data_IF_739444222492
#
_entry.id   IF_739444222492
#
_cell.length_a   1.000
_cell.length_b   1.000
_cell.length_c   1.000
_cell.angle_alpha   90.00
_cell.angle_beta   90.00
_cell.angle_gamma   90.00
#
_symmetry.space_group_name_H-M   'P 1'
#
loop_
_entity.id
_entity.type
_entity.pdbx_description
1 polymer ?
#
# COMPACT_ATOMS: atom_id res chain seq x y z
N UNK A 1 -33.73 14.25 0.72
CA UNK A 1 -33.39 13.10 1.78
C UNK A 1 -33.02 13.80 2.76
N UNK A 2 -32.48 13.89 4.06
CA UNK A 2 -32.27 14.60 4.84
C UNK A 2 -31.03 14.02 5.76
N UNK A 3 -29.73 14.12 4.96
CA UNK A 3 -28.75 13.79 5.43
C UNK A 3 -28.60 13.46 7.10
N UNK A 4 -28.55 12.51 7.18
CA UNK A 4 -28.13 11.90 8.73
C UNK A 4 -26.67 11.53 8.73
N UNK A 5 -25.76 12.88 9.64
CA UNK A 5 -24.47 12.20 9.94
C UNK A 5 -24.25 10.94 10.96
N UNK A 6 -23.22 10.54 11.01
CA UNK A 6 -23.02 9.40 12.01
C UNK A 6 -22.80 10.14 13.33
N UNK A 7 -23.47 9.26 14.43
CA UNK A 7 -23.58 9.84 15.71
C UNK A 7 -22.21 9.98 16.36
N UNK A 8 -21.24 8.90 16.34
CA UNK A 8 -20.18 8.85 16.97
C UNK A 8 -18.93 7.87 16.50
N UNK A 9 -18.32 7.81 16.89
CA UNK A 9 -16.70 7.37 16.69
C UNK A 9 -17.05 5.56 16.28
N UNK A 10 -17.65 5.21 17.10
CA UNK A 10 -18.27 3.82 16.96
C UNK A 10 -18.87 3.38 16.07
N UNK A 11 -20.22 3.79 16.02
CA UNK A 11 -20.71 4.00 14.83
C UNK A 11 -20.33 4.00 13.41
N UNK A 12 -19.96 4.94 13.37
CA UNK A 12 -18.81 5.08 11.81
C UNK A 12 -17.78 4.28 11.75
N UNK A 13 -17.10 3.50 13.01
CA UNK A 13 -16.17 2.22 12.74
C UNK A 13 -17.48 1.22 12.40
N UNK A 14 -18.13 0.85 13.11
CA UNK A 14 -18.96 -0.35 12.74
C UNK A 14 -19.39 -0.35 11.62
N UNK A 15 -19.96 0.78 10.71
CA UNK A 15 -20.55 0.85 9.52
C UNK A 15 -19.00 0.72 8.69
N UNK A 16 -18.24 1.29 8.83
CA UNK A 16 -17.14 1.15 7.78
C UNK A 16 -16.63 -0.18 7.66
N UNK A 17 -16.48 -0.80 8.99
CA UNK A 17 -16.54 -2.30 9.15
C UNK A 17 -17.34 -3.32 8.35
N UNK A 18 -18.63 -3.49 8.75
CA UNK A 18 -19.90 -4.07 7.48
C UNK A 18 -19.34 -3.46 6.20
N UNK A 19 -19.41 -2.19 5.71
CA UNK A 19 -19.49 -2.24 4.42
C UNK A 19 -18.02 -2.06 3.66
N UNK A 20 -17.15 -1.72 4.24
CA UNK A 20 -16.14 -2.10 3.54
C UNK A 20 -15.30 -0.89 2.76
N UNK A 21 -16.29 -0.05 1.75
CA UNK A 21 -15.29 1.46 1.64
C UNK A 21 -16.05 2.53 2.34
N UNK A 22 -14.84 3.75 1.96
CA UNK A 22 -15.72 4.63 2.47
C UNK A 22 -16.38 5.12 1.46
N UNK A 23 -16.44 4.53 -0.22
CA UNK A 23 -17.74 5.20 -1.01
C UNK A 23 -18.82 4.28 -0.66
N UNK A 24 -19.03 3.19 -0.46
CA UNK A 24 -20.44 2.32 0.52
C UNK A 24 -20.78 3.13 1.70
N UNK A 25 -19.69 3.90 2.39
CA UNK A 25 -20.35 4.34 3.86
C UNK A 25 -20.88 5.97 3.07
N UNK A 26 -20.47 5.99 1.97
CA UNK A 26 -20.96 7.44 1.29
C UNK A 26 -22.14 7.28 0.88
N UNK A 27 -22.39 5.85 0.05
CA UNK A 27 -23.89 5.98 -0.45
C UNK A 27 -24.92 5.75 0.86
N UNK A 28 -24.60 4.73 1.68
CA UNK A 28 -25.19 4.35 2.80
C UNK A 28 -26.15 5.76 3.50
N UNK A 29 -24.58 6.87 3.61
CA UNK A 29 -24.94 8.23 4.83
C UNK A 29 -25.68 9.36 3.50
N UNK A 30 -26.00 9.22 2.17
CA UNK A 30 -26.36 9.92 1.19
C UNK A 30 -25.33 10.99 0.69
N UNK A 31 -23.95 10.96 1.54
CA UNK A 31 -23.04 11.75 1.61
C UNK A 31 -21.74 11.71 0.33
N UNK A 32 -21.01 12.29 -0.16
CA UNK A 32 -19.81 12.14 -0.75
C UNK A 32 -18.57 11.52 -0.10
N UNK A 33 -17.84 10.58 -0.74
CA UNK A 33 -16.39 9.87 -0.62
C UNK A 33 -15.65 10.85 0.14
N UNK A 34 -15.91 12.16 0.23
CA UNK A 34 -14.69 13.15 0.93
C UNK A 34 -15.27 13.55 1.69
N UNK A 35 -16.41 13.27 2.15
CA UNK A 35 -17.57 13.42 3.30
C UNK A 35 -16.85 12.77 4.20
N UNK A 36 -17.26 11.31 3.95
CA UNK A 36 -16.62 10.05 4.90
C UNK A 36 -15.37 10.13 5.17
N UNK A 37 -14.14 10.55 4.21
CA UNK A 37 -12.49 10.45 4.28
C UNK A 37 -12.60 11.48 5.70
N UNK A 38 -12.91 12.57 5.05
CA UNK A 38 -12.69 14.09 5.83
C UNK A 38 -13.27 12.76 7.76
N UNK A 39 -14.17 12.59 8.14
CA UNK A 39 -14.86 12.26 9.31
C UNK A 39 -13.96 11.13 9.68
N UNK A 40 -13.54 10.16 8.61
CA UNK A 40 -12.60 8.86 9.37
C UNK A 40 -11.40 9.81 9.65
N UNK A 41 -10.84 10.51 9.06
CA UNK A 41 -9.34 11.34 9.60
C UNK A 41 -9.79 11.92 10.91
N UNK A 42 -10.70 12.50 10.93
CA UNK A 42 -11.01 13.31 12.56
C UNK A 42 -10.99 12.19 13.99
N UNK A 43 -11.21 11.01 13.33
CA UNK A 43 -11.24 9.97 14.61
C UNK A 43 -9.92 8.98 14.25
N UNK A 44 -9.12 9.30 13.75
CA UNK A 44 -8.23 8.34 13.42
C UNK A 44 -8.65 6.94 13.47
N UNK A 45 -9.61 6.41 12.20
CA UNK A 45 -9.92 5.21 11.99
C UNK A 45 -8.88 4.83 11.37
N UNK A 46 -8.15 3.52 11.65
CA UNK A 46 -7.30 2.78 11.21
C UNK A 46 -7.87 1.75 9.85
N UNK A 47 -6.84 1.64 8.92
CA UNK A 47 -7.40 0.66 7.51
C UNK A 47 -7.73 -0.34 8.27
N UNK A 48 -8.59 -0.94 7.77
CA UNK A 48 -9.65 -2.58 7.99
C UNK A 48 -8.67 -3.03 7.08
N UNK A 49 -7.83 -4.00 8.03
CA UNK A 49 -7.13 -5.13 6.38
C UNK A 49 -8.43 -5.64 6.27
N UNK A 50 -9.08 -5.20 4.61
CA UNK A 50 -10.10 -6.48 3.94
C UNK A 50 -8.98 -7.32 3.14
N UNK A 51 -8.04 -7.87 3.72
CA UNK A 51 -7.53 -9.14 3.07
C UNK A 51 -8.29 -9.68 2.10
N UNK A 52 -9.15 -9.67 1.85
CA UNK A 52 -10.22 -10.25 1.12
C UNK A 52 -11.20 -9.02 -0.11
N UNK A 53 -10.84 -7.61 -0.01
CA UNK A 53 -10.76 -6.99 -1.21
C UNK A 53 -10.65 -7.35 -2.57
N UNK A 54 -11.21 -8.61 -3.19
CA UNK A 54 -11.42 -8.89 -3.94
C UNK A 54 -11.67 -7.98 -5.01
N UNK A 55 -10.96 -7.80 -6.12
CA UNK A 55 -10.90 -6.67 -7.54
C UNK A 55 -10.86 -5.82 -7.88
N UNK A 56 -10.37 -4.49 -6.81
CA UNK A 56 -10.04 -3.23 -6.63
C UNK A 56 -8.67 -3.25 -6.14
N UNK A 57 -8.06 -1.70 -6.94
CA UNK A 57 -6.69 -0.99 -6.55
C UNK A 57 -6.50 -0.92 -5.35
N UNK A 58 -7.55 -0.78 -4.54
CA UNK A 58 -7.20 -0.25 -2.68
C UNK A 58 -6.70 -1.45 -1.66
N UNK A 59 -7.41 -2.60 -2.34
CA UNK A 59 -6.78 -4.10 -1.97
C UNK A 59 -5.25 -4.24 -2.09
N UNK A 60 -4.84 -4.50 -3.58
CA UNK A 60 -3.68 -4.11 -3.82
C UNK A 60 -2.82 -3.48 -3.17
N UNK A 61 -3.17 -2.23 -2.92
CA UNK A 61 -2.21 -1.33 -2.28
C UNK A 61 -1.84 -1.47 -0.51
N UNK A 62 -2.91 -2.28 -0.38
CA UNK A 62 -2.83 -2.14 0.98
C UNK A 62 -2.18 -3.89 1.32
N UNK A 63 -2.52 -4.58 0.00
CA UNK A 63 -1.27 -5.80 0.62
C UNK A 63 0.04 -5.52 0.37
N UNK A 64 0.65 -4.49 -0.73
CA UNK A 64 1.80 -3.94 -0.79
C UNK A 64 2.54 -3.59 0.39
N UNK A 65 1.49 -2.34 0.94
CA UNK A 65 1.87 -1.42 2.57
C UNK A 65 2.40 -3.14 3.98
N UNK A 66 1.32 -3.62 3.72
CA UNK A 66 1.36 -4.98 4.59
C UNK A 66 2.62 -5.95 4.38
N UNK A 67 3.32 -5.58 3.09
CA UNK A 67 3.79 -6.73 2.79
C UNK A 67 5.75 -5.79 2.91
N UNK A 68 5.93 -4.82 2.81
CA UNK A 68 6.92 -3.94 3.37
C UNK A 68 6.76 -3.61 4.98
N UNK A 69 5.71 -3.31 5.66
CA UNK A 69 5.68 -3.36 7.39
C UNK A 69 6.33 -4.57 7.44
N UNK A 70 6.27 -5.86 7.08
CA UNK A 70 6.75 -7.36 7.97
C UNK A 70 8.29 -7.51 7.37
N UNK A 71 8.84 -6.98 6.48
CA UNK A 71 9.72 -7.58 5.34
C UNK A 71 11.04 -7.01 5.99
N UNK A 72 12.13 -8.38 6.14
CA UNK A 72 13.64 -7.94 6.97
C UNK A 72 14.27 -6.73 7.47
N UNK A 73 13.80 -5.81 5.59
CA UNK A 73 14.50 -4.56 5.39
C UNK A 73 14.33 -3.93 6.00
N UNK A 74 12.85 -3.42 5.82
CA UNK A 74 11.88 -2.34 6.72
C UNK A 74 11.28 -2.86 7.93
N UNK A 75 11.57 -4.13 8.30
CA UNK A 75 10.55 -3.92 10.01
C UNK A 75 11.19 -3.01 11.00
N UNK A 76 12.00 -3.02 11.35
CA UNK A 76 13.06 -2.33 12.16
C UNK A 76 12.74 -0.81 12.48
N UNK A 77 12.17 -0.37 11.34
CA UNK A 77 12.18 1.37 10.56
C UNK A 77 10.88 2.03 10.12
N UNK A 78 9.96 1.01 9.96
CA UNK A 78 8.87 1.05 9.35
C UNK A 78 7.80 0.96 10.38
N UNK A 79 6.93 2.46 10.25
CA UNK A 79 5.58 2.67 11.13
C UNK A 79 5.17 2.81 10.03
N UNK A 80 3.87 1.92 10.09
CA UNK A 80 2.51 2.26 9.38
C UNK A 80 1.40 2.89 9.52
N UNK A 81 1.24 3.89 8.57
CA UNK A 81 0.52 5.17 8.56
C UNK A 81 -1.10 4.53 8.81
N UNK A 82 -1.07 3.46 7.71
CA UNK A 82 -2.63 2.89 7.77
C UNK A 82 -3.45 2.22 8.62
N UNK A 83 -2.52 1.52 9.81
CA UNK A 83 -2.97 1.17 11.04
C UNK A 83 -3.45 2.36 11.80
N UNK A 84 -3.51 3.67 11.29
CA UNK A 84 -3.41 4.79 12.52
C UNK A 84 -4.51 5.25 11.63
N UNK A 85 -4.25 5.95 10.51
CA UNK A 85 -5.32 6.61 9.61
C UNK A 85 -5.04 6.16 8.17
N UNK A 86 -6.24 5.59 7.85
CA UNK A 86 -6.53 5.10 6.44
C UNK A 86 -6.46 6.39 5.57
N UNK A 87 -6.76 7.12 5.51
CA UNK A 87 -6.83 8.59 5.09
C UNK A 87 -5.33 9.56 5.24
N UNK A 88 -4.03 8.99 5.39
CA UNK A 88 -3.37 9.43 5.73
C UNK A 88 -2.65 10.19 3.87
N UNK A 89 -1.85 11.25 4.05
CA UNK A 89 -1.16 11.40 3.09
C UNK A 89 -0.19 10.94 2.31
N UNK A 90 0.48 9.95 3.61
CA UNK A 90 1.54 9.27 3.02
C UNK A 90 1.20 7.65 3.73
N UNK A 91 1.96 6.70 2.66
CA UNK A 91 1.50 5.04 3.56
C UNK A 91 2.33 5.08 4.62
N UNK A 92 3.68 5.03 5.04
CA UNK A 92 4.33 4.76 6.08
C UNK A 92 5.46 6.24 6.44
N UNK A 93 6.03 6.17 7.50
CA UNK A 93 7.25 6.79 7.96
C UNK A 93 8.29 5.71 7.88
N UNK A 94 9.31 5.46 6.88
CA UNK A 94 11.08 4.94 7.33
C UNK A 94 11.63 5.82 7.60
N UNK A 95 12.62 5.21 8.80
CA UNK A 95 13.65 6.37 9.22
C UNK A 95 13.00 7.11 9.46
N UNK A 96 11.72 7.94 9.70
CA UNK A 96 11.24 9.03 10.16
C UNK A 96 10.72 9.75 8.70
N UNK A 97 11.27 9.69 7.45
CA UNK A 97 10.98 10.02 6.59
C UNK A 97 9.96 9.68 5.61
N UNK A 98 8.66 10.40 5.28
CA UNK A 98 7.58 10.17 4.46
C UNK A 98 7.90 9.43 3.32
N UNK A 99 6.87 8.20 3.71
CA UNK A 99 7.39 7.41 2.05
C UNK A 99 5.83 7.00 1.73
N UNK A 100 5.99 6.70 0.74
CA UNK A 100 4.70 6.11 -0.34
C UNK A 100 5.08 4.43 -1.48
N UNK A 101 3.84 3.86 -1.12
CA UNK A 101 4.20 2.44 -1.42
C UNK A 101 3.38 2.60 -2.59
N UNK A 102 3.54 2.04 -3.60
CA UNK A 102 3.13 1.86 -4.73
C UNK A 102 3.23 0.40 -5.38
N UNK A 103 1.89 -0.28 -5.81
CA UNK A 103 1.95 -1.42 -6.14
C UNK A 103 1.85 -1.33 -7.62
N UNK A 104 2.08 -2.30 -8.56
CA UNK A 104 1.27 -2.69 -9.85
C UNK A 104 1.04 -4.27 -10.27
N UNK A 105 0.01 -4.04 -10.18
CA UNK A 105 -0.07 -5.87 -10.75
C UNK A 105 -0.29 -6.42 -12.25
N UNK A 106 0.30 -7.00 -12.99
CA UNK A 106 0.81 -7.22 -14.29
C UNK A 106 -0.06 -8.10 -15.17
N UNK A 107 -0.30 -7.23 -16.07
CA UNK A 107 -0.30 -7.67 -17.60
C UNK A 107 0.12 -7.02 -18.74
N UNK A 108 0.71 -6.05 -18.61
CA UNK A 108 1.60 -4.80 -19.30
C UNK A 108 2.55 -4.15 -18.67
N UNK A 109 2.40 -2.15 -18.68
CA UNK A 109 4.11 -1.85 -18.83
C UNK A 109 3.66 -1.38 -17.29
N UNK A 110 5.23 -1.68 -16.28
CA UNK A 110 5.12 -1.04 -15.27
C UNK A 110 5.65 -0.05 -14.88
N UNK A 111 4.07 0.81 -14.81
CA UNK A 111 4.14 2.03 -14.55
C UNK A 111 3.49 2.27 -13.36
N UNK A 112 4.59 3.04 -12.32
CA UNK A 112 3.68 3.60 -10.94
C UNK A 112 3.23 5.29 -11.28
N UNK A 113 1.94 5.76 -10.97
CA UNK A 113 1.13 6.60 -10.56
C UNK A 113 1.81 7.57 -9.68
N UNK A 114 2.22 8.69 -9.98
CA UNK A 114 2.61 9.70 -9.06
C UNK A 114 1.39 10.85 -8.84
N UNK A 115 1.46 11.40 -7.94
CA UNK A 115 0.69 12.67 -8.18
C UNK A 115 1.03 13.67 -8.28
N UNK A 116 0.81 14.27 -9.37
CA UNK A 116 1.32 15.18 -10.25
C UNK A 116 1.56 16.53 -9.26
N UNK A 117 1.55 16.91 -8.13
CA UNK A 117 1.35 18.15 -7.73
C UNK A 117 2.68 18.28 -6.26
N UNK A 118 3.28 17.63 -5.98
CA UNK A 118 4.40 17.66 -5.14
C UNK A 118 4.83 16.57 -4.92
N UNK A 119 6.46 16.19 -4.76
CA UNK A 119 7.05 14.69 -3.89
C UNK A 119 7.09 15.37 -2.60
N UNK A 120 5.72 15.07 -1.95
CA UNK A 120 5.71 15.27 -0.52
C UNK A 120 6.66 13.92 0.25
N UNK A 121 6.92 13.20 -0.10
CA UNK A 121 7.81 12.45 0.24
C UNK A 121 9.35 11.97 0.06
N UNK A 122 10.37 11.44 1.01
CA UNK A 122 11.52 11.37 0.89
C UNK A 122 11.31 9.95 -0.21
N UNK A 123 10.73 8.96 0.45
CA UNK A 123 10.90 7.66 -0.80
C UNK A 123 9.52 7.32 -2.12
N UNK A 124 10.02 6.86 -2.72
CA UNK A 124 8.45 5.75 -3.14
C UNK A 124 9.31 4.43 -3.37
N UNK A 125 8.19 3.59 -2.53
CA UNK A 125 8.93 2.14 -2.63
C UNK A 125 7.85 1.18 -3.28
N UNK A 126 8.00 1.12 -4.69
CA UNK A 126 7.37 0.71 -6.07
C UNK A 126 7.89 -0.64 -5.63
N UNK A 127 6.58 -1.76 -5.43
CA UNK A 127 6.37 -3.38 -5.56
C UNK A 127 5.68 -4.03 -6.95
N UNK A 128 6.68 -4.44 -7.56
CA UNK A 128 6.30 -5.09 -8.76
C UNK A 128 5.50 -6.38 -8.89
N UNK A 129 4.67 -6.95 -8.58
CA UNK A 129 3.79 -8.06 -8.93
C UNK A 129 3.69 -8.66 -10.47
N UNK A 130 3.86 -9.71 -10.47
CA UNK A 130 4.01 -10.77 -11.82
C UNK A 130 2.60 -11.62 -11.38
N UNK A 131 1.51 -11.12 -11.73
CA UNK A 131 0.39 -12.10 -10.80
C UNK A 131 0.38 -13.83 -11.59
N UNK A 132 0.97 -14.05 -12.60
CA UNK A 132 1.07 -15.50 -12.90
C UNK A 132 2.33 -16.02 -12.57
N UNK A 133 3.19 -15.09 -11.86
CA UNK A 133 3.99 -16.14 -10.96
C UNK A 133 3.83 -16.25 -9.02
N UNK A 134 3.24 -14.98 -8.99
CA UNK A 134 3.04 -14.99 -7.43
C UNK A 134 2.44 -13.52 -7.27
N UNK A 135 0.88 -13.60 -6.82
CA UNK A 135 -0.02 -12.40 -6.38
C UNK A 135 0.05 -11.43 -5.50
N UNK A 136 0.86 -12.87 -4.16
CA UNK A 136 0.95 -12.55 -3.22
C UNK A 136 2.06 -11.89 -2.76
N UNK A 137 3.49 -12.23 -3.21
CA UNK A 137 4.98 -11.78 -3.10
C UNK A 137 5.19 -10.61 -4.20
N UNK A 138 5.98 -9.78 -4.18
CA UNK A 138 6.73 -8.69 -5.10
C UNK A 138 7.89 -9.68 -5.34
N UNK A 139 7.70 -9.71 -7.14
CA UNK A 139 8.50 -9.90 -7.89
C UNK A 139 9.90 -9.47 -7.44
N UNK A 140 9.62 -7.87 -7.56
CA UNK A 140 11.02 -6.79 -7.67
C UNK A 140 10.55 -5.93 -6.52
N UNK A 141 11.41 -5.02 -5.94
CA UNK A 141 10.94 -3.72 -5.28
C UNK A 141 12.01 -2.69 -5.25
N UNK A 142 11.56 -1.78 -5.51
CA UNK A 142 12.45 -0.74 -6.02
C UNK A 142 12.33 0.54 -4.60
N UNK A 143 13.49 0.74 -3.97
CA UNK A 143 13.25 2.27 -2.92
C UNK A 143 13.78 3.17 -3.82
N UNK A 144 13.21 3.87 -4.36
CA UNK A 144 13.69 4.80 -5.40
C UNK A 144 13.07 6.39 -4.75
N UNK A 145 14.52 7.22 -4.45
CA UNK A 145 14.39 8.66 -3.80
C UNK A 145 13.22 9.45 -5.02
N UNK A 146 12.26 10.28 -4.30
CA UNK A 146 11.77 11.07 -4.66
C UNK A 146 11.99 12.13 -5.65
N UNK A 147 13.18 12.70 -4.99
CA UNK A 147 13.84 13.43 -5.74
C UNK A 147 14.83 13.79 -7.48
N UNK A 148 14.62 11.92 -7.55
CA UNK A 148 14.87 11.77 -8.99
C UNK A 148 13.77 10.88 -9.24
N UNK A 149 12.52 11.01 -9.18
CA UNK A 149 11.30 10.19 -9.67
C UNK A 149 10.52 11.55 -10.54
N UNK A 150 9.98 11.50 -11.89
CA UNK A 150 9.33 11.93 -12.51
C UNK A 150 8.04 12.50 -11.53
N UNK A 151 7.51 13.84 -12.02
CA UNK A 151 6.33 13.86 -11.51
C UNK A 151 4.70 13.32 -11.69
N UNK A 152 4.80 13.00 -12.88
CA UNK A 152 3.59 12.12 -13.75
C UNK A 152 3.96 10.24 -13.48
N UNK A 153 4.97 9.64 -13.29
CA UNK A 153 4.50 8.61 -13.13
C UNK A 153 6.35 7.68 -13.43
N UNK A 154 6.76 6.64 -12.54
CA UNK A 154 7.62 5.67 -12.17
C UNK A 154 7.77 4.65 -13.21
N UNK A 155 8.24 4.97 -14.63
CA UNK A 155 8.48 3.46 -15.17
C UNK A 155 9.31 2.97 -14.56
N UNK A 156 9.44 1.35 -14.04
CA UNK A 156 10.45 0.25 -13.86
C UNK A 156 10.48 -0.52 -14.84
N UNK A 157 12.22 -1.27 -15.11
CA UNK A 157 12.11 -2.25 -15.48
C UNK A 157 12.59 -3.49 -14.88
N UNK A 158 12.43 -4.92 -14.70
CA UNK A 158 12.88 -5.86 -14.93
C UNK A 158 14.33 -6.45 -14.83
N UNK A 159 14.75 -5.75 -16.12
CA UNK A 159 16.22 -6.34 -17.22
C UNK A 159 17.16 -5.64 -15.98
N UNK A 160 18.40 -5.48 -16.28
CA UNK A 160 19.72 -4.50 -15.61
C UNK A 160 19.39 -3.46 -16.48
N UNK A 161 19.20 -3.07 -17.33
CA UNK A 161 19.48 -1.90 -18.30
C UNK A 161 18.59 -0.82 -17.64
N UNK A 162 17.98 -0.98 -16.37
CA UNK A 162 16.75 0.06 -16.35
C UNK A 162 17.24 1.52 -15.48
N UNK A 163 16.70 2.43 -15.58
CA UNK A 163 17.19 3.57 -14.81
C UNK A 163 17.29 4.03 -13.45
N UNK A 164 16.12 2.66 -12.97
CA UNK A 164 15.87 2.47 -11.59
C UNK A 164 16.72 1.11 -11.01
N UNK A 165 17.42 0.50 -11.98
CA UNK A 165 17.54 -0.65 -11.29
C UNK A 165 18.86 -0.91 -10.46
N UNK A 166 19.65 -0.22 -9.89
CA UNK A 166 21.01 0.61 -8.79
C UNK A 166 19.36 0.51 -7.79
N UNK A 167 18.29 1.06 -7.60
CA UNK A 167 17.81 1.25 -6.82
C UNK A 167 16.58 -0.22 -6.32
N UNK A 168 16.82 -1.36 -6.83
CA UNK A 168 15.99 -2.67 -6.12
C UNK A 168 16.56 -3.07 -4.94
N UNK A 169 15.92 -3.75 -4.12
CA UNK A 169 16.49 -4.42 -2.64
C UNK A 169 17.01 -5.11 -3.43
N UNK A 170 16.63 -5.76 -4.02
CA UNK A 170 17.52 -6.91 -4.42
C UNK A 170 19.21 -7.18 -4.31
N UNK A 171 19.45 -5.47 -4.44
CA UNK A 171 21.02 -5.02 -4.15
C UNK A 171 21.03 -4.93 -2.86
N UNK A 172 20.30 -5.13 -2.01
CA UNK A 172 20.75 -5.13 -0.20
C UNK A 172 20.42 -6.53 0.02
N UNK A 173 20.56 -7.24 -0.71
CA UNK A 173 20.46 -9.13 0.05
C UNK A 173 22.01 -8.98 0.41
N UNK A 174 22.08 -10.32 1.28
CA UNK A 174 23.45 -10.73 1.95
C UNK A 174 24.15 -9.35 2.93
N UNK A 175 23.58 -7.80 2.37
CA UNK A 175 24.31 -6.68 2.98
C UNK A 175 23.91 -6.25 4.34
N UNK A 176 22.53 -5.85 4.26
CA UNK A 176 21.08 -5.48 5.17
C UNK A 176 20.09 -6.41 5.61
N UNK A 177 19.92 -7.96 4.81
CA UNK A 177 19.35 -8.83 5.72
C UNK A 177 19.81 -10.17 4.86
N UNK A 178 19.44 -11.17 5.11
CA UNK A 178 19.73 -12.03 4.54
C UNK A 178 18.61 -13.29 3.97
N UNK A 179 19.04 -13.68 2.74
CA UNK A 179 18.14 -14.41 1.71
C UNK A 179 17.71 -15.57 2.52
N UNK A 180 17.60 -15.86 3.65
CA UNK A 180 16.66 -16.92 4.54
C UNK A 180 16.28 -16.02 5.26
N UNK A 181 16.13 -14.63 5.55
CA UNK A 181 15.33 -14.03 6.89
C UNK A 181 13.96 -13.51 5.06
N UNK A 182 14.05 -13.33 4.27
CA UNK A 182 13.17 -13.12 3.14
C UNK A 182 12.34 -14.49 2.89
N UNK A 183 13.11 -15.11 2.55
CA UNK A 183 12.56 -16.57 2.83
C UNK A 183 11.45 -17.16 3.79
N UNK A 184 12.15 -17.14 4.70
CA UNK A 184 11.37 -17.05 5.86
C UNK A 184 9.80 -16.50 6.07
N UNK A 185 10.50 -15.31 5.93
CA UNK A 185 9.01 -14.08 5.92
C UNK A 185 8.40 -14.34 4.68
N UNK A 186 8.43 -14.51 3.61
CA UNK A 186 7.79 -14.67 2.28
C UNK A 186 6.42 -15.71 2.51
N UNK A 187 7.28 -17.03 3.20
CA UNK A 187 6.58 -18.20 3.62
C UNK A 187 5.38 -17.83 4.57
N UNK A 188 5.71 -17.21 5.81
CA UNK A 188 5.03 -16.97 7.17
C UNK A 188 4.05 -15.50 6.30
N UNK A 189 4.43 -14.92 5.26
CA UNK A 189 3.52 -13.47 4.66
C UNK A 189 2.61 -14.97 3.75
N UNK A 190 2.67 -15.53 3.14
CA UNK A 190 1.67 -16.50 2.27
C UNK A 190 0.86 -17.38 3.46
N UNK A 191 1.06 -17.53 4.17
CA UNK A 191 0.34 -18.43 5.34
C UNK A 191 -0.70 -17.77 5.67
N UNK A 192 -0.29 -16.48 6.45
CA UNK A 192 -0.64 -15.03 7.05
C UNK A 192 -2.03 -14.99 6.10
N UNK A 193 -1.40 -14.49 4.76
CA UNK A 193 -1.93 -14.01 3.54
C UNK A 193 -2.36 -14.88 2.56
N UNK A 194 -3.77 -15.64 2.94
CA UNK A 194 -4.33 -16.51 1.62
C UNK A 194 -4.59 -15.71 0.38
N UNK A 195 -4.31 -16.22 -0.93
CA UNK A 195 -4.70 -16.40 -1.81
C UNK A 195 -5.82 -16.25 -2.28
N UNK A 196 -6.90 -14.81 -2.68
CA UNK A 196 -8.37 -15.20 -2.69
C UNK A 196 -8.34 -16.28 -3.82
N UNK A 197 -9.18 -17.77 -3.33
CA UNK A 197 -9.34 -18.65 -3.86
C UNK A 197 -10.32 -18.11 -5.20
N UNK A 198 -10.04 -17.81 -6.54
CA UNK A 198 -11.29 -17.69 -7.32
C UNK A 198 -12.70 -18.42 -6.60
N UNK A 199 -13.57 -17.84 -6.56
CA UNK A 199 -14.93 -17.75 -6.67
C UNK A 199 -15.63 -17.03 -7.73
#
# INVERSE_FOLDING_TARGET
MKNKPYKNKEQLRQDYEMLGSTRQVGRFYGVTNVTVVNWMRRFQLPRIPKMYLYDNNSGWGRLAELYIQGHPYFKKQFKDLGEIDDKSKFDGLWHWDRVNIKCTHYKGKLTFRVKKKKHDVAYYICCVYVDEINPLIPNEIFVIPSKIAPRSGIGVTLEPKGKYHKYKLAHKRGVEFTIEEEVMYNEQFKMTYKCPSNK
#
